data_IF_257480257899
#
_entry.id   IF_257480257899
#
_cell.length_a   1.000
_cell.length_b   1.000
_cell.length_c   1.000
_cell.angle_alpha   90.00
_cell.angle_beta   90.00
_cell.angle_gamma   90.00
#
_symmetry.space_group_name_H-M   'P 1'
#
loop_
_entity.id
_entity.type
_entity.pdbx_description
1 polymer ?
#
# COMPACT_ATOMS: atom_id res chain seq x y z
N UNK A 1 1.90 20.91 14.63
CA UNK A 1 3.50 21.24 14.60
C UNK A 1 4.14 19.68 15.48
N UNK A 2 5.44 19.19 15.24
CA UNK A 2 6.11 18.12 16.02
C UNK A 2 7.11 19.28 16.55
N UNK A 3 7.05 19.24 17.60
CA UNK A 3 8.35 19.25 18.08
C UNK A 3 9.66 18.70 18.11
N UNK A 4 9.90 17.28 17.62
CA UNK A 4 10.86 16.83 17.13
C UNK A 4 10.68 15.68 16.38
N UNK A 5 11.39 14.82 15.81
CA UNK A 5 11.79 13.81 14.75
C UNK A 5 10.93 12.54 15.06
N UNK A 6 11.08 12.63 16.78
CA UNK A 6 10.50 10.99 17.27
C UNK A 6 9.35 11.50 17.05
N UNK A 7 8.80 12.24 17.21
CA UNK A 7 6.77 12.36 17.28
C UNK A 7 6.08 12.77 16.44
N UNK A 8 7.26 13.21 15.04
CA UNK A 8 6.08 13.34 13.61
C UNK A 8 6.58 12.26 13.22
N UNK A 9 7.88 11.00 13.37
CA UNK A 9 8.00 9.85 13.17
C UNK A 9 6.97 8.57 13.97
N UNK A 10 6.46 8.96 15.09
CA UNK A 10 5.45 8.26 15.79
C UNK A 10 4.18 9.02 15.30
N UNK A 11 3.87 9.71 15.00
CA UNK A 11 2.42 10.00 14.43
C UNK A 11 1.97 9.34 12.73
N UNK A 12 3.54 9.12 12.16
CA UNK A 12 3.51 9.03 10.83
C UNK A 12 3.00 7.56 10.68
N UNK A 13 3.88 6.71 11.66
CA UNK A 13 3.97 5.02 11.86
C UNK A 13 2.63 4.64 12.43
N UNK A 14 2.04 5.50 13.70
CA UNK A 14 0.80 5.03 13.79
C UNK A 14 -0.52 5.60 12.34
N UNK A 15 -0.32 6.41 11.78
CA UNK A 15 -1.44 6.44 10.23
C UNK A 15 -1.07 4.93 9.83
N UNK A 16 -0.03 4.64 9.43
CA UNK A 16 0.18 3.14 8.57
C UNK A 16 -0.22 2.34 9.40
N UNK A 17 0.17 1.73 10.61
CA UNK A 17 -1.06 1.16 11.11
C UNK A 17 -1.92 1.26 11.36
N UNK A 18 -2.55 2.19 11.08
CA UNK A 18 -4.42 2.31 11.32
C UNK A 18 -4.91 1.81 10.08
N UNK A 19 -4.15 2.73 8.89
CA UNK A 19 -4.79 2.21 7.24
C UNK A 19 -4.31 1.17 6.78
N UNK A 20 -3.49 0.54 7.34
CA UNK A 20 -2.50 -0.78 6.77
C UNK A 20 -4.05 -1.76 6.61
N UNK A 21 -4.90 -2.53 7.56
CA UNK A 21 -5.89 -3.51 7.48
C UNK A 21 -6.60 -2.59 6.69
N UNK A 22 -7.28 -1.46 6.03
CA UNK A 22 -7.65 -1.04 5.31
C UNK A 22 -7.63 -1.37 3.36
N UNK A 23 -6.25 -1.03 3.36
CA UNK A 23 -5.44 -1.57 2.39
C UNK A 23 -5.13 -2.88 1.92
N UNK A 24 -5.04 -3.30 2.52
CA UNK A 24 -4.54 -5.23 2.73
C UNK A 24 -5.95 -5.95 2.34
N UNK A 25 -6.77 -5.65 2.54
CA UNK A 25 -7.75 -6.24 1.81
C UNK A 25 -7.76 -6.19 0.06
N UNK A 26 -7.72 -7.52 -0.27
CA UNK A 26 -7.59 -7.77 -1.58
C UNK A 26 -7.50 -7.00 -2.67
N UNK A 27 -8.63 -6.90 -3.39
CA UNK A 27 -9.48 -6.16 -4.22
C UNK A 27 -9.32 -4.38 -4.04
N UNK A 28 -9.01 -3.91 -2.93
CA UNK A 28 -8.75 -2.24 -2.44
C UNK A 28 -7.16 -2.64 -2.70
N UNK A 29 -6.41 -3.20 -2.37
CA UNK A 29 -4.81 -3.42 -3.03
C UNK A 29 -4.25 -3.32 -4.62
N UNK A 30 -5.48 -4.14 -4.87
CA UNK A 30 -5.31 -4.25 -6.75
C UNK A 30 -5.90 -2.90 -6.94
N UNK A 31 -6.79 -2.23 -6.26
CA UNK A 31 -7.08 -1.09 -7.18
C UNK A 31 -6.26 0.46 -6.79
N UNK A 32 -5.61 0.23 -5.32
CA UNK A 32 -4.62 1.09 -4.88
C UNK A 32 -3.25 1.03 -6.06
N UNK A 33 -3.36 -0.09 -5.89
CA UNK A 33 -1.75 0.18 -7.45
C UNK A 33 -2.27 0.74 -8.48
N UNK A 34 -3.08 0.57 -8.88
CA UNK A 34 -3.63 0.53 -10.38
C UNK A 34 -3.51 2.46 -10.27
N UNK A 35 -4.35 2.81 -9.26
CA UNK A 35 -4.78 4.69 -9.17
C UNK A 35 -3.38 4.85 -8.46
N UNK A 36 -2.45 4.41 -8.15
CA UNK A 36 -0.71 5.15 -7.88
C UNK A 36 -0.51 5.43 -9.58
N UNK A 37 -0.48 4.00 -9.73
CA UNK A 37 0.31 4.04 -11.29
C UNK A 37 -0.53 4.96 -12.58
N UNK A 38 -1.95 5.43 -12.13
CA UNK A 38 -2.56 5.76 -12.93
C UNK A 38 -2.00 7.69 -12.61
N UNK A 39 -1.99 7.91 -11.52
CA UNK A 39 -1.86 9.59 -11.25
C UNK A 39 -0.67 9.51 -11.61
N UNK A 40 0.72 8.93 -11.64
CA UNK A 40 1.73 9.41 -11.80
C UNK A 40 1.75 9.37 -13.45
N UNK A 41 1.16 8.60 -14.35
CA UNK A 41 1.13 9.02 -15.77
C UNK A 41 0.38 10.07 -16.20
N UNK A 42 -0.49 10.69 -15.08
CA UNK A 42 -2.02 11.92 -15.15
C UNK A 42 -0.43 12.97 -14.78
N UNK A 43 0.42 13.03 -14.23
CA UNK A 43 1.46 13.60 -13.82
C UNK A 43 2.64 13.31 -14.71
N UNK A 44 2.53 12.75 -15.83
CA UNK A 44 3.93 12.63 -17.39
C UNK A 44 4.76 11.98 -16.38
N UNK A 45 4.68 11.31 -15.67
CA UNK A 45 5.91 10.15 -15.11
C UNK A 45 5.32 8.75 -15.52
N UNK A 46 6.07 8.26 -16.70
CA UNK A 46 6.11 7.51 -17.63
C UNK A 46 6.76 6.15 -16.59
N UNK A 47 7.63 5.79 -15.66
CA UNK A 47 8.33 5.20 -15.54
C UNK A 47 8.38 5.21 -13.46
N UNK A 48 8.21 4.55 -12.89
CA UNK A 48 8.34 4.30 -11.51
C UNK A 48 9.30 3.16 -10.85
N UNK A 49 10.01 3.26 -9.76
CA UNK A 49 10.72 1.97 -9.13
C UNK A 49 9.61 2.12 -7.71
N UNK A 50 8.95 1.27 -7.51
CA UNK A 50 8.18 1.36 -6.59
C UNK A 50 8.67 0.17 -5.36
N UNK A 51 8.90 0.76 -4.11
CA UNK A 51 8.75 -0.46 -3.13
C UNK A 51 7.86 -0.69 -2.21
N UNK A 52 7.41 -1.93 -2.12
CA UNK A 52 6.22 -2.62 -1.27
C UNK A 52 7.10 -3.58 -0.35
N UNK A 53 5.96 -3.66 0.96
CA UNK A 53 6.53 -4.78 1.65
C UNK A 53 5.98 -5.98 1.59
N UNK A 54 5.65 -6.12 0.35
CA UNK A 54 5.13 -7.00 0.20
C UNK A 54 4.20 -7.57 1.28
N UNK A 55 2.99 -6.93 1.58
CA UNK A 55 2.04 -7.73 2.92
C UNK A 55 0.60 -8.65 2.51
N UNK A 56 1.18 -9.79 3.67
CA UNK A 56 0.04 -10.81 3.47
C UNK A 56 -1.59 -9.99 2.92
N UNK A 57 -2.28 -10.43 2.18
CA UNK A 57 -3.92 -9.77 1.52
C UNK A 57 -4.70 -10.69 2.15
N UNK A 58 -6.08 -10.07 2.61
CA UNK A 58 -6.80 -10.88 2.80
C UNK A 58 -8.29 -10.53 2.33
N UNK A 59 -8.89 -11.61 2.83
CA UNK A 59 -10.43 -11.20 1.84
C UNK A 59 -11.55 -11.60 3.17
N UNK A 60 -13.18 -10.88 2.98
CA UNK A 60 -13.99 -10.79 4.07
C UNK A 60 -14.21 -11.82 4.60
N UNK A 61 -13.99 -13.39 3.90
CA UNK A 61 -14.53 -14.53 4.62
C UNK A 61 -13.17 -14.90 5.71
N UNK A 62 -12.34 -14.14 5.55
CA UNK A 62 -10.71 -14.51 6.84
C UNK A 62 -9.97 -15.41 6.22
N UNK A 63 -9.79 -14.79 4.65
CA UNK A 63 -9.02 -16.00 3.56
C UNK A 63 -7.60 -14.94 3.95
N UNK A 64 -6.37 -15.39 4.11
CA UNK A 64 -5.42 -14.62 4.58
C UNK A 64 -4.51 -15.33 3.19
N UNK A 65 -3.77 -14.55 2.10
CA UNK A 65 -3.17 -15.07 1.22
C UNK A 65 -1.43 -14.69 1.50
N UNK A 66 -0.45 -15.86 0.84
CA UNK A 66 0.78 -15.36 1.13
C UNK A 66 1.10 -13.97 0.26
N UNK A 67 2.22 -13.47 0.70
CA UNK A 67 3.05 -12.25 -0.18
C UNK A 67 3.08 -12.42 -1.43
N UNK A 68 3.69 -13.58 -2.39
CA UNK A 68 3.56 -14.30 -3.66
C UNK A 68 2.68 -13.29 -4.26
N UNK A 69 0.92 -13.38 -3.51
CA UNK A 69 -0.15 -13.46 -4.60
C UNK A 69 0.14 -11.54 -4.80
N UNK A 70 0.43 -10.92 -3.53
CA UNK A 70 0.72 -9.79 -3.50
C UNK A 70 1.36 -9.27 -4.48
N UNK A 71 2.74 -10.00 -4.86
CA UNK A 71 3.41 -9.93 -5.99
C UNK A 71 2.97 -9.95 -6.78
N UNK A 72 2.13 -11.22 -7.33
CA UNK A 72 1.44 -11.10 -8.51
C UNK A 72 0.24 -10.15 -9.33
N UNK A 73 -0.07 -9.12 -8.10
CA UNK A 73 -1.20 -7.98 -8.16
C UNK A 73 -0.50 -7.00 -9.22
N UNK A 74 0.99 -7.10 -9.00
CA UNK A 74 1.96 -5.67 -9.54
C UNK A 74 2.17 -6.04 -11.40
N UNK A 75 1.55 -7.46 -11.49
CA UNK A 75 1.83 -7.91 -12.93
C UNK A 75 0.69 -7.69 -14.47
N UNK A 76 -0.62 -7.12 -13.04
CA UNK A 76 -2.16 -6.88 -14.01
C UNK A 76 -1.71 -5.37 -14.47
#
# INVERSE_FOLDING_TARGET
VYPNIKESWGTFMKYFGRVNPIITYRPIWEQYCYEVLRKFREDNVMYVEFRSILPSLYELDGTVYNPLITAKSYKK
#
